data_IF_137006053463
#
_entry.id   IF_137006053463
#
_cell.length_a   1.000
_cell.length_b   1.000
_cell.length_c   1.000
_cell.angle_alpha   90.00
_cell.angle_beta   90.00
_cell.angle_gamma   90.00
#
_symmetry.space_group_name_H-M   'P 1'
#
loop_
_entity.id
_entity.type
_entity.pdbx_description
1 polymer ?
#
# COMPACT_ATOMS: atom_id res chain seq x y z
N UNK A 1 -14.04 -16.48 -33.80
CA UNK A 1 -13.16 -15.96 -33.07
C UNK A 1 -14.48 -14.70 -32.12
N UNK A 2 -13.98 -15.06 -30.86
CA UNK A 2 -14.86 -13.96 -30.01
C UNK A 2 -14.68 -12.72 -30.41
N UNK A 3 -15.78 -11.56 -30.13
CA UNK A 3 -15.89 -10.31 -30.74
C UNK A 3 -15.29 -9.61 -29.10
N UNK A 4 -14.48 -8.80 -29.28
CA UNK A 4 -13.49 -8.14 -28.10
C UNK A 4 -14.92 -7.28 -27.75
N UNK A 5 -15.19 -7.88 -26.45
CA UNK A 5 -15.59 -7.18 -25.07
C UNK A 5 -14.61 -6.21 -24.45
N UNK A 6 -15.20 -4.90 -23.85
CA UNK A 6 -14.12 -4.34 -22.37
C UNK A 6 -12.75 -4.34 -23.47
N UNK A 7 -12.91 -3.41 -23.51
CA UNK A 7 -11.33 -2.59 -24.58
C UNK A 7 -10.36 -3.49 -25.32
N UNK A 8 -11.04 -4.52 -25.69
CA UNK A 8 -10.30 -5.09 -26.93
C UNK A 8 -9.75 -6.99 -26.03
N UNK A 9 -10.34 -7.07 -24.68
CA UNK A 9 -10.34 -8.67 -24.12
C UNK A 9 -11.80 -9.70 -24.71
N UNK A 10 -11.27 -10.53 -24.93
CA UNK A 10 -12.68 -11.23 -24.83
C UNK A 10 -12.98 -11.88 -23.75
N UNK A 11 -14.65 -11.95 -23.83
CA UNK A 11 -15.42 -12.35 -22.51
C UNK A 11 -14.29 -13.47 -22.03
N UNK A 12 -13.86 -14.59 -22.95
CA UNK A 12 -13.04 -15.75 -22.05
C UNK A 12 -11.86 -15.56 -21.27
N UNK A 13 -11.68 -14.34 -21.05
CA UNK A 13 -10.58 -13.51 -20.97
C UNK A 13 -10.89 -13.44 -19.19
N UNK A 14 -12.13 -13.14 -18.83
CA UNK A 14 -12.70 -12.81 -17.75
C UNK A 14 -13.04 -13.93 -16.87
N UNK A 15 -13.21 -14.85 -17.77
CA UNK A 15 -13.53 -16.36 -17.40
C UNK A 15 -12.43 -16.97 -16.57
N UNK A 16 -11.80 -16.86 -16.95
CA UNK A 16 -9.93 -17.38 -17.47
C UNK A 16 -9.68 -16.66 -15.85
N UNK A 17 -9.64 -15.61 -15.87
CA UNK A 17 -9.15 -14.74 -14.78
C UNK A 17 -9.76 -15.09 -13.20
N UNK A 18 -11.13 -15.41 -13.57
CA UNK A 18 -11.89 -15.61 -12.34
C UNK A 18 -11.55 -17.14 -11.78
N UNK A 19 -11.47 -18.15 -12.89
CA UNK A 19 -11.28 -19.40 -12.75
C UNK A 19 -9.85 -20.00 -11.96
N UNK A 20 -8.96 -18.97 -12.88
CA UNK A 20 -7.74 -18.98 -11.83
C UNK A 20 -7.54 -18.29 -10.27
N UNK A 21 -8.13 -17.57 -10.43
CA UNK A 21 -8.32 -16.95 -8.57
C UNK A 21 -9.39 -17.79 -7.73
N UNK A 22 -10.38 -18.31 -8.13
CA UNK A 22 -10.82 -19.58 -7.34
C UNK A 22 -10.08 -20.77 -6.80
N UNK A 23 -9.16 -20.89 -7.91
CA UNK A 23 -8.18 -22.00 -7.67
C UNK A 23 -7.09 -21.59 -6.29
N UNK A 24 -7.21 -20.42 -6.07
CA UNK A 24 -6.23 -20.18 -4.90
C UNK A 24 -6.94 -20.39 -3.45
N UNK A 25 -6.52 -19.75 -2.35
CA UNK A 25 -6.89 -19.47 -1.26
C UNK A 25 -6.91 -20.90 0.17
N UNK A 26 -7.72 -20.88 0.88
CA UNK A 26 -7.30 -22.06 2.28
C UNK A 26 -7.69 -23.46 1.60
N UNK A 27 -6.73 -24.22 1.72
CA UNK A 27 -7.22 -26.04 1.46
C UNK A 27 -8.30 -26.58 1.91
N UNK A 28 -9.08 -27.53 1.99
CA UNK A 28 -9.41 -28.23 2.49
C UNK A 28 -9.05 -28.88 3.90
N UNK A 29 -9.55 -29.61 4.65
CA UNK A 29 -8.85 -30.01 6.08
C UNK A 29 -8.16 -31.47 5.31
N UNK A 30 -6.53 -31.05 5.93
CA UNK A 30 -5.95 -31.61 5.64
C UNK A 30 -5.04 -31.65 4.57
N UNK A 31 -5.07 -30.43 3.58
CA UNK A 31 -4.67 -29.88 2.85
C UNK A 31 -3.78 -28.20 3.01
N UNK A 32 -2.86 -28.21 2.12
CA UNK A 32 -2.03 -26.94 2.58
C UNK A 32 -3.26 -26.06 1.92
N UNK A 33 -2.19 -24.34 1.66
CA UNK A 33 -3.16 -23.46 1.38
C UNK A 33 -2.45 -22.74 0.26
N UNK A 34 -3.29 -22.09 -1.13
CA UNK A 34 -2.35 -21.73 -2.17
C UNK A 34 -2.58 -20.43 -1.84
N UNK A 35 -1.85 -19.55 -1.84
CA UNK A 35 -1.08 -17.98 -1.80
C UNK A 35 -0.63 -17.92 -3.39
N UNK A 36 -1.72 -17.02 -4.48
CA UNK A 36 -1.43 -16.65 -5.36
C UNK A 36 -1.16 -15.41 -5.57
N UNK A 37 0.32 -14.46 -6.07
CA UNK A 37 0.50 -13.28 -6.63
C UNK A 37 0.52 -13.15 -8.32
N UNK A 38 -0.70 -12.10 -8.86
CA UNK A 38 -1.26 -11.59 -9.32
C UNK A 38 -0.47 -10.56 -10.58
N UNK A 39 0.51 -10.42 -11.27
CA UNK A 39 0.98 -8.94 -11.81
C UNK A 39 -0.14 -8.75 -12.94
N UNK A 40 -0.59 -7.88 -12.92
CA UNK A 40 -1.34 -6.97 -13.77
C UNK A 40 -0.61 -5.79 -14.59
N UNK A 41 -0.48 -5.53 -15.94
CA UNK A 41 0.50 -4.24 -15.92
C UNK A 41 -0.96 -3.63 -16.88
N UNK A 42 -1.08 -1.99 -16.58
CA UNK A 42 -2.42 -1.08 -16.61
C UNK A 42 -1.25 -0.60 -17.47
N UNK A 43 -2.03 0.23 -18.77
CA UNK A 43 -1.66 0.90 -19.49
C UNK A 43 -1.68 2.62 -19.14
N UNK A 44 -0.58 3.20 -18.86
CA UNK A 44 -0.66 4.77 -18.64
C UNK A 44 -1.02 4.71 -16.92
N UNK A 45 -0.92 3.83 -16.33
CA UNK A 45 -1.28 3.78 -14.46
C UNK A 45 -2.54 3.72 -14.54
N UNK A 46 -3.24 3.72 -15.67
CA UNK A 46 -5.12 3.70 -15.45
C UNK A 46 -5.67 2.23 -14.53
N UNK A 47 -5.46 2.60 -13.46
CA UNK A 47 -6.40 1.37 -12.53
C UNK A 47 -7.94 1.39 -12.59
N UNK A 48 -8.57 2.57 -13.62
CA UNK A 48 -10.11 1.85 -14.11
C UNK A 48 -9.66 0.94 -15.41
N UNK A 49 -8.87 0.55 -15.88
CA UNK A 49 -9.03 -0.58 -17.32
C UNK A 49 -10.12 -1.87 -16.73
N UNK A 50 -10.79 -2.15 -17.63
CA UNK A 50 -11.42 -3.39 -17.06
C UNK A 50 -10.84 -4.27 -16.53
N UNK A 51 -9.66 -4.77 -17.18
CA UNK A 51 -9.15 -5.68 -16.69
C UNK A 51 -8.62 -5.69 -14.68
N UNK A 52 -7.72 -5.11 -14.79
CA UNK A 52 -7.27 -3.97 -13.37
C UNK A 52 -8.60 -4.12 -12.59
N UNK A 53 -9.55 -3.60 -12.62
CA UNK A 53 -10.67 -3.39 -12.12
C UNK A 53 -11.36 -4.94 -11.92
N UNK A 54 -11.64 -5.68 -12.62
CA UNK A 54 -11.88 -7.02 -12.60
C UNK A 54 -11.13 -7.77 -11.40
N UNK A 55 -9.85 -7.69 -11.83
CA UNK A 55 -8.81 -8.47 -11.09
C UNK A 55 -9.26 -8.11 -9.36
N UNK A 56 -9.37 -6.38 -9.43
CA UNK A 56 -9.07 -6.00 -8.59
C UNK A 56 -10.44 -6.61 -7.27
N UNK A 57 -12.14 -6.78 -8.00
CA UNK A 57 -13.04 -7.08 -7.41
C UNK A 57 -12.52 -8.71 -7.03
N UNK A 58 -12.08 -9.52 -8.12
CA UNK A 58 -12.13 -10.55 -7.50
C UNK A 58 -11.18 -10.93 -6.09
N UNK A 59 -9.78 -10.18 -6.30
CA UNK A 59 -8.41 -10.58 -4.97
C UNK A 59 -8.80 -10.22 -3.73
N UNK A 60 -8.53 -10.59 -2.91
CA UNK A 60 -7.97 -10.51 -1.75
C UNK A 60 -7.41 -9.07 -1.04
N UNK A 61 -7.20 -8.16 -2.10
CA UNK A 61 -6.13 -6.61 -2.24
C UNK A 61 -5.33 -6.79 -3.06
N UNK A 62 -4.48 -5.71 -3.19
CA UNK A 62 -3.73 -5.54 -4.29
C UNK A 62 -2.73 -4.37 -3.65
N UNK A 63 -1.43 -4.58 -4.62
CA UNK A 63 -0.41 -3.57 -4.70
C UNK A 63 0.03 -2.91 -5.47
N UNK A 64 0.17 -1.63 -5.41
CA UNK A 64 -0.37 -0.11 -6.31
C UNK A 64 1.50 0.21 -6.29
N UNK A 65 1.84 -0.32 -7.63
CA UNK A 65 2.94 0.33 -8.40
C UNK A 65 3.01 1.38 -8.57
N UNK A 66 3.54 2.82 -8.61
CA UNK A 66 3.61 4.26 -9.02
C UNK A 66 4.71 4.70 -9.66
N UNK A 67 4.66 5.03 -11.01
CA UNK A 67 5.77 5.58 -11.35
C UNK A 67 6.39 7.08 -10.80
N UNK A 68 5.54 7.74 -9.93
CA UNK A 68 5.68 9.07 -9.83
C UNK A 68 6.91 8.40 -8.49
N UNK A 69 6.69 7.82 -7.83
CA UNK A 69 7.40 6.83 -6.56
C UNK A 69 8.48 6.89 -6.88
N UNK A 70 8.48 5.77 -8.27
CA UNK A 70 10.03 5.21 -8.92
C UNK A 70 10.94 6.32 -9.29
N UNK A 71 10.35 7.47 -10.02
CA UNK A 71 11.00 8.79 -10.66
C UNK A 71 11.78 9.47 -9.34
N UNK A 72 11.16 9.41 -8.23
CA UNK A 72 11.70 9.82 -6.96
C UNK A 72 12.88 9.09 -6.63
N UNK A 73 12.87 8.00 -7.04
CA UNK A 73 14.13 6.98 -6.56
C UNK A 73 13.90 6.16 -5.58
N UNK A 74 12.34 5.88 -5.18
CA UNK A 74 12.63 5.10 -3.93
C UNK A 74 11.63 4.08 -4.65
N UNK A 75 12.32 2.51 -4.51
CA UNK A 75 12.09 1.26 -4.64
C UNK A 75 12.01 0.30 -3.29
N UNK A 76 10.97 -0.72 -3.21
CA UNK A 76 10.24 -0.42 -4.26
C UNK A 76 9.02 0.12 -4.49
N UNK A 77 8.54 0.70 -5.16
CA UNK A 77 7.48 1.96 -5.87
C UNK A 77 5.98 1.32 -5.06
N UNK A 78 6.20 0.67 -4.19
CA UNK A 78 4.94 0.30 -3.76
C UNK A 78 4.37 1.93 -3.06
N UNK A 79 2.86 2.26 -3.53
CA UNK A 79 2.31 3.51 -3.56
C UNK A 79 1.22 2.36 -2.17
N UNK A 80 1.46 2.91 -0.61
CA UNK A 80 0.90 2.35 0.55
C UNK A 80 -0.25 2.90 0.89
N UNK A 81 -0.76 4.01 0.61
CA UNK A 81 -2.67 4.67 0.41
C UNK A 81 -3.23 3.90 -0.54
N UNK A 82 -3.00 3.71 -1.76
CA UNK A 82 -3.65 3.40 -3.08
C UNK A 82 -3.56 1.74 -3.53
N UNK A 83 -2.33 1.10 -2.26
CA UNK A 83 -2.67 -0.36 -1.81
C UNK A 83 -3.76 -0.77 -0.55
N UNK A 84 -4.10 -1.91 -0.79
CA UNK A 84 -5.31 -2.54 -0.21
C UNK A 84 -4.98 -3.97 0.05
N UNK A 85 -5.22 -4.15 1.41
CA UNK A 85 -5.83 -6.00 1.84
C UNK A 85 -7.24 -5.83 2.45
N UNK A 86 -8.06 -6.46 1.67
CA UNK A 86 -9.56 -7.08 2.53
C UNK A 86 -9.60 -7.94 3.74
N UNK A 87 -8.33 -8.34 4.23
CA UNK A 87 -8.24 -8.99 4.90
C UNK A 87 -7.84 -8.62 6.53
N UNK A 88 -7.43 -7.25 6.27
CA UNK A 88 -7.59 -6.50 7.51
C UNK A 88 -9.37 -6.06 7.86
N UNK A 89 -9.35 -5.84 9.16
CA UNK A 89 -8.20 -6.23 10.36
C UNK A 89 -7.97 -7.15 10.77
N UNK A 90 -8.79 -8.37 10.52
CA UNK A 90 -8.67 -9.63 10.74
C UNK A 90 -7.47 -10.35 10.76
N UNK A 91 -6.73 -10.26 9.43
CA UNK A 91 -4.91 -10.56 9.55
C UNK A 91 -3.98 -10.03 10.62
N UNK A 92 -4.43 -9.14 10.84
CA UNK A 92 -3.13 -8.61 12.35
C UNK A 92 -4.08 -8.22 13.71
N UNK A 93 -2.94 -8.23 14.35
CA UNK A 93 -3.48 -7.91 15.99
C UNK A 93 -3.96 -6.49 15.86
N UNK A 94 -4.86 -6.31 17.31
CA UNK A 94 -5.13 -4.71 17.42
C UNK A 94 -4.63 -3.67 17.63
N UNK A 95 -3.38 -4.26 18.12
CA UNK A 95 -1.97 -3.45 18.48
C UNK A 95 -1.39 -2.90 16.67
N UNK A 96 -1.34 -3.97 15.89
CA UNK A 96 -0.78 -3.96 14.52
C UNK A 96 -1.57 -3.19 13.40
N UNK A 97 -2.50 -3.47 13.77
CA UNK A 97 -4.33 -2.47 13.21
C UNK A 97 -3.44 -1.09 13.66
N UNK A 98 -3.20 -0.98 15.05
CA UNK A 98 -3.61 0.86 15.01
C UNK A 98 -2.22 1.16 14.34
N UNK A 99 -1.06 0.53 14.60
CA UNK A 99 0.09 1.15 14.05
C UNK A 99 -0.22 1.01 12.20
N UNK A 100 -0.78 0.47 11.84
CA UNK A 100 -0.83 0.46 10.10
C UNK A 100 -2.01 1.84 9.81
N UNK A 101 -2.81 2.03 10.87
CA UNK A 101 -4.09 2.83 10.40
C UNK A 101 -3.01 4.24 10.85
N UNK A 102 -2.36 4.32 11.74
CA UNK A 102 -1.69 5.73 12.08
C UNK A 102 -0.45 5.87 11.07
N UNK A 103 0.15 5.17 10.88
CA UNK A 103 1.15 4.82 9.63
C UNK A 103 0.72 5.68 8.35
N UNK A 104 -0.68 4.84 7.65
CA UNK A 104 -1.18 5.45 6.60
C UNK A 104 -1.86 7.08 6.76
N UNK A 105 -2.32 7.09 8.09
CA UNK A 105 -2.89 8.71 8.14
C UNK A 105 -1.44 9.89 8.44
N UNK A 106 -0.56 9.26 8.65
CA UNK A 106 0.47 10.21 9.19
C UNK A 106 1.06 10.40 7.63
N UNK A 107 1.09 9.17 6.42
CA UNK A 107 1.36 9.64 4.91
C UNK A 107 0.46 10.17 4.59
N UNK A 108 -0.94 10.39 4.41
CA UNK A 108 -1.72 11.06 3.45
C UNK A 108 -1.72 11.87 3.95
N UNK A 109 -1.70 12.45 5.52
CA UNK A 109 -1.45 13.67 5.72
C UNK A 109 -0.53 14.76 5.22
N UNK A 110 1.02 14.23 5.52
CA UNK A 110 1.81 14.55 4.34
C UNK A 110 1.74 14.72 3.00
N UNK A 111 1.37 13.82 2.10
CA UNK A 111 0.77 14.01 1.06
C UNK A 111 -0.38 15.16 0.54
N UNK A 112 -1.09 15.58 1.54
CA UNK A 112 -1.50 16.24 1.12
C UNK A 112 -1.56 17.99 1.77
N UNK A 113 -0.34 18.00 2.27
CA UNK A 113 0.16 19.48 2.50
C UNK A 113 1.30 19.46 1.41
N UNK A 114 1.84 18.71 1.23
CA UNK A 114 3.59 18.30 0.28
C UNK A 114 3.18 20.05 -1.30
N UNK A 115 1.70 20.07 -1.74
CA UNK A 115 1.84 20.73 -2.54
C UNK A 115 1.76 21.85 -2.03
N UNK A 116 1.42 22.09 -0.63
CA UNK A 116 1.51 23.40 0.03
C UNK A 116 3.28 24.08 0.59
N UNK A 117 3.67 22.56 1.10
CA UNK A 117 5.21 23.06 1.00
C UNK A 117 6.21 23.31 -0.36
N UNK A 118 5.49 22.50 -1.28
CA UNK A 118 6.26 23.04 -2.88
C UNK A 118 5.84 24.58 -2.87
N UNK A 119 4.98 24.78 -2.54
CA UNK A 119 4.96 26.45 -3.42
C UNK A 119 5.15 27.41 -2.15
N UNK A 120 5.41 26.76 -0.90
CA UNK A 120 6.18 27.81 -0.02
C UNK A 120 4.72 28.08 1.06
N UNK A 121 4.33 27.73 0.84
CA UNK A 121 2.39 28.40 1.53
C UNK A 121 2.40 27.63 2.93
N UNK A 122 2.84 26.59 3.12
CA UNK A 122 2.63 25.94 4.24
C UNK A 122 3.42 26.64 5.85
N UNK A 123 2.96 26.80 6.65
CA UNK A 123 3.27 27.81 7.73
C UNK A 123 3.69 26.74 8.94
N UNK A 124 4.64 26.36 9.96
CA UNK A 124 4.92 25.62 10.73
C UNK A 124 4.51 26.42 12.15
N UNK A 125 3.81 25.44 13.08
CA UNK A 125 3.27 25.41 14.07
C UNK A 125 1.62 26.07 13.85
N UNK A 126 1.18 25.90 12.91
CA UNK A 126 -0.43 26.08 12.90
C UNK A 126 -1.09 24.85 12.62
N UNK A 127 -0.23 23.96 12.44
CA UNK A 127 -1.22 22.38 12.56
C UNK A 127 0.08 21.25 12.73
N UNK A 128 0.32 20.87 14.64
CA UNK A 128 0.98 20.17 14.85
C UNK A 128 0.56 18.94 14.24
N UNK A 129 0.01 18.05 14.09
CA UNK A 129 -0.34 16.89 13.16
C UNK A 129 0.31 17.11 11.85
N UNK A 130 -0.09 17.67 11.23
CA UNK A 130 0.96 18.47 9.57
C UNK A 130 2.22 18.56 10.31
N UNK A 131 3.20 19.09 11.03
CA UNK A 131 4.21 19.53 11.49
C UNK A 131 4.96 17.89 11.61
N UNK A 132 3.84 17.44 12.53
CA UNK A 132 4.95 15.72 12.85
C UNK A 132 4.26 14.86 11.45
N UNK A 133 3.48 15.56 10.32
CA UNK A 133 4.08 14.18 9.64
C UNK A 133 4.75 14.54 8.87
N UNK A 134 5.07 15.96 8.53
CA UNK A 134 6.24 16.56 7.69
C UNK A 134 7.83 15.97 8.29
N UNK A 135 7.82 16.00 9.86
CA UNK A 135 9.52 15.39 10.25
C UNK A 135 9.07 13.94 10.25
N UNK A 136 8.45 13.09 10.06
CA UNK A 136 8.26 11.50 10.14
C UNK A 136 8.74 11.23 8.68
N UNK A 137 8.10 11.64 7.62
CA UNK A 137 7.28 11.57 6.62
C UNK A 137 8.89 10.51 5.72
N UNK A 138 9.90 11.70 5.92
CA UNK A 138 11.49 10.76 5.37
C UNK A 138 11.84 9.01 5.91
N UNK A 139 11.50 8.86 7.11
CA UNK A 139 11.80 7.88 7.81
C UNK A 139 10.92 6.52 7.24
N UNK A 140 9.45 7.30 7.50
CA UNK A 140 8.47 6.38 7.48
C UNK A 140 8.20 5.96 5.52
N UNK A 141 9.06 7.03 4.58
CA UNK A 141 8.83 6.55 3.07
C UNK A 141 9.75 5.68 2.87
N UNK A 142 11.33 5.92 4.16
CA UNK A 142 12.36 4.87 4.05
C UNK A 142 12.18 3.40 4.14
N UNK A 143 11.65 3.16 5.43
CA UNK A 143 10.84 2.01 6.15
C UNK A 143 10.69 1.21 4.94
N UNK A 144 9.91 1.50 3.95
CA UNK A 144 9.32 0.96 2.65
C UNK A 144 10.15 0.47 1.82
N UNK A 145 11.69 1.32 1.84
CA UNK A 145 12.81 0.65 0.99
C UNK A 145 13.97 0.21 1.65
N UNK A 146 13.63 -0.01 2.92
CA UNK A 146 14.58 -1.57 3.87
C UNK A 146 14.39 -2.54 3.45
N UNK A 147 15.70 -2.83 3.09
CA UNK A 147 15.62 -4.52 3.30
C UNK A 147 15.18 -5.14 4.76
N UNK A 148 14.21 -5.21 4.74
CA UNK A 148 13.40 -6.31 5.88
C UNK A 148 14.41 -7.75 6.02
N UNK A 149 15.25 -8.01 6.49
CA UNK A 149 15.64 -9.33 7.40
C UNK A 149 14.98 -9.64 8.46
N UNK A 150 13.77 -9.20 8.74
CA UNK A 150 13.73 -9.50 10.00
C UNK A 150 11.92 -10.59 9.84
N UNK A 151 11.45 -10.85 10.98
CA UNK A 151 9.95 -11.34 10.99
C UNK A 151 9.10 -10.29 11.19
N UNK A 152 8.01 -10.40 10.66
CA UNK A 152 6.73 -9.46 10.73
C UNK A 152 6.77 -8.79 11.84
N UNK A 153 6.82 -9.59 13.25
CA UNK A 153 6.67 -8.29 14.34
C UNK A 153 7.79 -7.46 15.00
N UNK A 154 9.29 -7.78 13.94
CA UNK A 154 10.35 -6.88 14.12
C UNK A 154 9.89 -5.53 13.38
N UNK A 155 9.21 -5.88 12.25
CA UNK A 155 9.01 -4.72 11.03
C UNK A 155 8.11 -3.63 12.15
N UNK A 156 6.56 -4.08 12.61
CA UNK A 156 6.14 -3.62 13.52
C UNK A 156 6.80 -2.53 14.30
N UNK A 157 7.34 -3.21 15.29
CA UNK A 157 8.24 -2.45 16.25
C UNK A 157 9.13 -1.29 15.81
N UNK A 158 9.89 -1.74 14.69
CA UNK A 158 10.59 -0.76 14.06
C UNK A 158 9.68 0.51 13.80
N UNK A 159 8.53 -0.31 12.69
CA UNK A 159 7.43 0.94 12.57
C UNK A 159 6.48 1.48 13.39
N UNK A 160 6.29 1.09 14.67
CA UNK A 160 5.90 1.59 16.07
C UNK A 160 7.01 3.00 16.52
N UNK A 161 8.48 2.61 16.75
CA UNK A 161 9.44 3.67 17.13
C UNK A 161 9.48 4.58 15.85
N UNK A 162 9.11 4.37 14.92
CA UNK A 162 8.85 6.05 13.73
C UNK A 162 8.35 6.58 14.26
N UNK A 163 6.49 6.30 14.69
CA UNK A 163 5.67 6.86 14.37
C UNK A 163 5.41 7.43 16.29
N UNK A 164 6.05 6.71 17.24
CA UNK A 164 6.32 7.19 18.57
C UNK A 164 6.65 8.53 18.41
N UNK A 165 6.50 9.90 19.38
CA UNK A 165 6.93 10.72 19.40
C UNK A 165 8.36 10.71 19.54
N UNK A 166 8.92 11.31 19.30
CA UNK A 166 10.62 11.63 19.63
C UNK A 166 11.06 12.54 20.61
N UNK A 167 11.16 11.39 21.71
CA UNK A 167 11.49 12.70 23.38
C UNK A 167 12.12 13.27 22.52
N UNK A 168 12.16 14.46 22.98
CA UNK A 168 12.67 15.70 22.96
C UNK A 168 14.07 15.15 23.82
N UNK A 169 15.17 15.53 23.44
CA UNK A 169 16.25 15.19 23.82
C UNK A 169 16.24 16.65 24.81
N UNK A 170 16.25 16.62 25.85
CA UNK A 170 16.18 17.34 27.02
C UNK A 170 17.74 17.73 26.43
N UNK A 171 17.96 19.53 26.28
CA UNK A 171 18.94 20.19 26.25
C UNK A 171 19.31 20.38 27.57
N UNK A 172 20.32 19.62 28.00
CA UNK A 172 21.10 20.11 29.48
C UNK A 172 22.05 20.48 28.74
#
# INVERSE_FOLDING_TARGET
GETPALNAFPPSTVRAIAEVAERTGPGAQGQGDITAIFSVLVAGSDMEEPVADMVRGVLDGHIILSREISERGRYPAIDVLRSLSRCLPDAAKPDENRIIKDYRRTIALYEEIAPMLRANLYERGHDAAGDRSIERFPQLDNFVSEPNTGHIPQAFQHLQGLLDPVEAAEKT
#
